data_IF_782366391237
#
_entry.id   IF_782366391237
#
_cell.length_a   1.000
_cell.length_b   1.000
_cell.length_c   1.000
_cell.angle_alpha   90.00
_cell.angle_beta   90.00
_cell.angle_gamma   90.00
#
_symmetry.space_group_name_H-M   'P 1'
#
loop_
_entity.id
_entity.type
_entity.pdbx_description
1 polymer ?
#
# COMPACT_ATOMS: atom_id res chain seq x y z
N UNK A 1 -12.26 -2.15 21.82
CA UNK A 1 -12.81 -2.54 20.23
C UNK A 1 -12.31 -1.71 19.92
N UNK A 2 -11.15 -1.33 18.93
CA UNK A 2 -11.12 -0.89 17.56
C UNK A 2 -12.04 -0.71 16.47
N UNK A 3 -12.99 0.72 16.25
CA UNK A 3 -14.58 0.46 15.99
C UNK A 3 -13.71 0.87 14.44
N UNK A 4 -12.69 1.57 14.30
CA UNK A 4 -12.48 2.44 13.05
C UNK A 4 -11.19 1.98 12.44
N UNK A 5 -11.02 0.95 11.72
CA UNK A 5 -10.27 0.68 10.41
C UNK A 5 -8.97 2.00 10.10
N UNK A 6 -8.02 1.85 10.19
CA UNK A 6 -6.85 2.80 10.03
C UNK A 6 -5.87 2.31 8.77
N UNK A 7 -5.96 2.70 7.82
CA UNK A 7 -5.70 2.62 6.45
C UNK A 7 -4.41 3.42 6.31
N UNK A 8 -3.23 3.05 6.10
CA UNK A 8 -1.85 3.97 5.53
C UNK A 8 -1.71 3.10 4.20
N UNK A 9 -1.79 4.57 3.02
CA UNK A 9 -1.62 4.21 1.41
C UNK A 9 -0.42 5.28 1.13
N UNK A 10 0.39 4.34 0.75
CA UNK A 10 1.98 5.28 0.49
C UNK A 10 1.61 5.35 -1.28
N UNK A 11 2.29 6.27 -1.41
CA UNK A 11 2.47 6.90 -2.76
C UNK A 11 2.41 8.11 -2.85
N UNK A 12 3.12 8.53 -4.30
CA UNK A 12 2.68 9.85 -4.94
C UNK A 12 0.80 10.09 -4.87
N UNK A 13 0.76 11.28 -3.76
CA UNK A 13 -0.83 11.47 -4.19
C UNK A 13 -1.27 11.82 -6.03
N UNK A 14 -2.11 10.66 -6.34
CA UNK A 14 -1.70 11.39 -7.85
C UNK A 14 -3.18 12.17 -8.22
N UNK A 15 -2.70 13.40 -7.66
CA UNK A 15 -4.14 14.29 -8.04
C UNK A 15 -2.83 15.86 -7.63
N UNK A 16 -2.20 16.04 -9.00
CA UNK A 16 -2.78 17.33 -9.94
C UNK A 16 -2.72 16.55 -10.94
N UNK A 17 -4.26 17.09 -11.17
CA UNK A 17 -5.44 17.08 -12.54
C UNK A 17 -6.48 16.00 -12.27
N UNK A 18 -7.48 16.98 -11.94
CA UNK A 18 -9.47 16.36 -12.26
C UNK A 18 -9.88 16.02 -10.84
N UNK A 19 -10.47 16.88 -10.09
CA UNK A 19 -10.99 16.84 -8.81
C UNK A 19 -12.82 16.36 -9.15
N UNK A 20 -12.80 15.65 -9.76
CA UNK A 20 -14.28 14.92 -9.91
C UNK A 20 -14.34 13.72 -9.39
N UNK A 21 -14.39 13.47 -7.96
CA UNK A 21 -14.64 12.49 -7.54
C UNK A 21 -14.03 11.48 -6.67
N UNK A 22 -13.00 11.74 -6.26
CA UNK A 22 -12.37 11.25 -4.93
C UNK A 22 -12.89 10.90 -4.07
N UNK A 23 -13.55 10.41 -3.38
CA UNK A 23 -14.51 10.13 -2.15
C UNK A 23 -13.26 9.65 -1.54
N UNK A 24 -13.13 10.42 -0.15
CA UNK A 24 -12.04 10.16 0.99
C UNK A 24 -12.64 9.35 1.50
N UNK A 25 -11.91 7.99 1.62
CA UNK A 25 -12.57 6.59 1.90
C UNK A 25 -11.69 7.01 3.80
N UNK A 26 -12.95 6.97 4.50
CA UNK A 26 -12.98 7.29 6.03
C UNK A 26 -11.85 6.25 6.70
N UNK A 27 -10.77 6.86 7.31
CA UNK A 27 -9.45 5.95 8.25
C UNK A 27 -8.65 6.05 7.12
N UNK A 28 -8.40 6.60 6.04
CA UNK A 28 -7.26 6.71 5.12
C UNK A 28 -6.32 7.88 5.27
N UNK A 29 -5.30 7.53 5.51
CA UNK A 29 -3.76 8.38 5.65
C UNK A 29 -3.12 8.31 4.24
N UNK A 30 -2.49 9.71 3.63
CA UNK A 30 -1.89 9.15 2.55
C UNK A 30 -0.52 9.86 2.92
N UNK A 31 0.92 8.69 2.99
CA UNK A 31 1.91 9.54 2.67
C UNK A 31 2.76 9.23 1.53
N UNK A 32 3.90 9.63 0.94
CA UNK A 32 5.10 9.65 0.22
C UNK A 32 5.49 8.34 1.18
N UNK A 33 6.94 7.81 0.34
CA UNK A 33 7.76 6.70 0.85
C UNK A 33 8.50 7.26 2.00
N UNK A 34 9.11 8.54 1.57
CA UNK A 34 9.98 9.39 2.41
C UNK A 34 9.55 9.43 3.41
N UNK A 35 7.70 9.64 3.80
CA UNK A 35 7.08 9.78 5.35
C UNK A 35 6.98 8.81 6.12
N UNK A 36 7.46 7.12 5.16
CA UNK A 36 7.26 6.00 6.25
C UNK A 36 8.99 5.92 7.38
N UNK A 37 8.17 6.16 8.47
CA UNK A 37 9.62 6.26 9.31
C UNK A 37 8.97 5.23 10.68
N UNK A 38 9.57 4.94 11.38
CA UNK A 38 9.29 4.23 12.75
C UNK A 38 8.27 4.67 13.57
N UNK A 39 9.02 6.32 13.82
CA UNK A 39 7.97 7.43 14.70
C UNK A 39 6.66 7.15 14.18
N UNK A 40 6.59 7.26 12.79
CA UNK A 40 5.13 7.37 12.34
C UNK A 40 4.04 5.97 12.27
N UNK A 41 4.94 5.28 12.52
CA UNK A 41 4.24 3.80 12.75
C UNK A 41 4.13 3.43 13.97
N UNK A 42 4.58 4.43 15.20
CA UNK A 42 4.26 4.39 16.13
C UNK A 42 2.98 5.38 16.86
N UNK A 43 3.27 6.21 16.17
CA UNK A 43 2.20 7.17 16.45
C UNK A 43 0.60 7.15 15.74
N UNK A 44 0.41 6.81 14.49
CA UNK A 44 -0.59 6.38 13.39
C UNK A 44 -0.74 4.90 13.57
N UNK A 45 -0.04 4.14 13.97
CA UNK A 45 -0.46 2.39 14.01
C UNK A 45 -1.56 2.22 13.24
N UNK A 46 -0.80 1.83 11.65
CA UNK A 46 -1.87 1.38 11.01
C UNK A 46 -2.30 0.31 11.38
N UNK A 47 -3.80 -0.03 10.82
CA UNK A 47 -4.24 -1.43 10.74
C UNK A 47 -3.65 -2.29 8.98
N UNK A 48 -3.76 -1.28 8.34
CA UNK A 48 -3.39 -1.99 6.90
C UNK A 48 -2.43 -0.75 6.42
N UNK A 49 -1.90 -1.28 5.45
CA UNK A 49 -1.15 -0.60 4.37
C UNK A 49 -0.94 -0.99 3.42
N UNK A 50 -1.09 0.47 2.37
CA UNK A 50 -1.38 -0.02 0.70
C UNK A 50 -0.47 0.75 0.01
N UNK A 51 0.39 -0.16 -0.65
CA UNK A 51 1.54 0.83 -1.80
C UNK A 51 1.18 0.11 -3.29
N UNK A 52 1.68 0.74 -4.13
CA UNK A 52 2.30 0.00 -5.70
C UNK A 52 3.23 -0.76 -5.34
N UNK A 53 3.16 -2.08 -6.42
CA UNK A 53 4.03 -2.90 -6.42
C UNK A 53 5.62 -2.27 -6.19
N UNK A 54 5.76 -1.22 -7.25
CA UNK A 54 7.18 -0.75 -8.14
C UNK A 54 6.81 0.52 -8.31
N UNK A 55 7.40 1.22 -7.97
CA UNK A 55 7.29 2.76 -8.74
C UNK A 55 8.82 3.29 -9.11
N UNK A 56 8.86 3.94 -9.96
CA UNK A 56 10.50 4.75 -10.17
C UNK A 56 11.00 5.34 -8.90
N UNK A 57 10.17 5.51 -7.32
CA UNK A 57 11.19 5.81 -6.63
C UNK A 57 11.30 5.11 -5.35
N UNK A 58 10.51 3.98 -5.37
CA UNK A 58 10.78 2.77 -4.29
C UNK A 58 9.76 1.54 -4.58
N UNK A 59 10.19 0.43 -4.37
CA UNK A 59 9.08 -0.75 -4.25
C UNK A 59 8.71 -1.19 -2.81
N UNK A 60 7.92 -2.38 -3.45
CA UNK A 60 7.47 -3.36 -2.04
C UNK A 60 8.51 -3.65 -1.28
N UNK A 61 9.79 -4.00 -2.16
CA UNK A 61 10.68 -4.56 -0.78
C UNK A 61 11.13 -4.12 0.39
N UNK A 62 11.49 -2.67 -0.45
CA UNK A 62 11.51 -1.45 0.53
C UNK A 62 10.63 -0.66 1.44
N UNK A 63 9.73 -0.78 1.45
CA UNK A 63 8.47 -1.18 2.10
C UNK A 63 7.97 -2.03 3.44
N UNK A 64 8.10 -3.48 3.11
CA UNK A 64 8.20 -4.32 3.62
C UNK A 64 9.39 -4.54 4.42
N UNK A 65 10.48 -3.84 3.90
CA UNK A 65 11.81 -3.72 4.98
C UNK A 65 11.43 -2.71 6.09
N UNK A 66 10.90 -1.55 5.98
CA UNK A 66 10.70 -0.63 6.59
C UNK A 66 9.83 -1.21 7.89
N UNK A 67 8.58 -1.42 7.55
CA UNK A 67 6.99 -1.91 8.38
C UNK A 67 7.96 -3.40 9.10
N UNK A 68 8.65 -4.19 8.66
CA UNK A 68 9.17 -5.31 9.59
C UNK A 68 10.00 -4.43 10.60
N UNK A 69 10.97 -3.63 10.60
CA UNK A 69 12.02 -3.11 11.38
C UNK A 69 11.40 -1.66 11.85
N UNK A 70 10.04 -1.34 11.55
CA UNK A 70 9.14 -0.53 12.28
C UNK A 70 8.63 -1.30 13.38
N UNK A 71 8.28 -2.61 13.14
CA UNK A 71 7.52 -3.92 13.91
C UNK A 71 5.93 -3.71 13.81
N UNK A 72 5.36 -2.99 12.48
CA UNK A 72 4.53 -3.45 12.01
C UNK A 72 3.76 -4.48 11.75
N UNK A 73 2.76 -4.66 12.58
CA UNK A 73 2.11 -5.49 12.71
C UNK A 73 0.28 -6.38 12.40
N UNK A 74 0.46 -5.27 11.46
CA UNK A 74 -1.38 -5.47 10.46
C UNK A 74 -0.98 -5.59 9.23
N UNK A 75 -1.72 -5.38 8.29
CA UNK A 75 -1.68 -6.24 6.75
C UNK A 75 -0.81 -5.14 5.79
N UNK A 76 -0.42 -5.68 5.38
CA UNK A 76 0.42 -5.30 4.18
C UNK A 76 -0.08 -5.82 2.74
N UNK A 77 -0.48 -4.74 1.81
CA UNK A 77 -0.98 -5.20 0.78
C UNK A 77 -0.80 -4.02 -0.36
N UNK A 78 -0.14 -4.75 -1.44
CA UNK A 78 0.13 -4.23 -2.67
C UNK A 78 -0.44 -3.97 -3.92
N UNK A 79 -0.86 -2.88 -4.62
CA UNK A 79 -1.32 -2.89 -5.71
C UNK A 79 -0.48 -3.35 -6.97
N UNK A 80 -1.07 -4.20 -7.85
CA UNK A 80 -0.67 -4.53 -8.93
C UNK A 80 -0.81 -3.99 -10.31
N UNK A 81 -1.51 -3.64 -11.74
CA UNK A 81 -1.38 -3.82 -12.79
C UNK A 81 -0.97 -5.03 -13.65
N UNK A 82 -1.61 -6.13 -14.03
CA UNK A 82 -0.98 -6.62 -15.22
C UNK A 82 -0.18 -7.68 -14.77
N UNK A 83 0.36 -8.14 -13.41
CA UNK A 83 1.40 -8.86 -13.04
C UNK A 83 1.36 -10.57 -13.02
N UNK A 84 1.74 -11.05 -14.16
CA UNK A 84 1.31 -12.35 -14.49
C UNK A 84 1.94 -13.38 -13.42
N UNK A 85 2.58 -13.17 -12.56
CA UNK A 85 2.65 -14.12 -11.37
C UNK A 85 2.64 -13.62 -9.64
N UNK A 86 2.11 -13.24 -9.49
CA UNK A 86 1.73 -12.52 -8.30
C UNK A 86 2.57 -12.95 -7.18
N UNK A 87 1.96 -14.51 -7.78
CA UNK A 87 2.55 -16.09 -6.15
C UNK A 87 4.00 -15.88 -6.52
N UNK A 88 4.71 -15.52 -6.78
CA UNK A 88 6.26 -15.68 -6.99
C UNK A 88 6.82 -14.23 -6.22
N UNK A 89 5.66 -13.36 -6.10
CA UNK A 89 6.02 -12.07 -5.35
C UNK A 89 5.54 -12.54 -3.59
N UNK A 90 4.50 -12.69 -3.56
CA UNK A 90 3.92 -13.59 -2.47
C UNK A 90 5.21 -14.35 -1.62
N UNK A 91 5.46 -15.54 -2.48
CA UNK A 91 5.97 -16.33 -1.95
C UNK A 91 7.48 -15.75 -1.89
N UNK A 92 8.16 -14.50 -2.29
CA UNK A 92 9.69 -14.17 -2.11
C UNK A 92 9.64 -13.35 -1.55
N UNK A 93 8.49 -12.07 -0.53
CA UNK A 93 8.17 -11.60 0.58
C UNK A 93 7.96 -12.07 1.59
N UNK A 94 7.16 -13.20 1.47
CA UNK A 94 6.94 -14.63 2.72
C UNK A 94 7.65 -14.91 3.38
N UNK A 95 8.86 -15.21 2.29
CA UNK A 95 10.01 -15.67 2.87
C UNK A 95 11.37 -15.03 3.39
N UNK A 96 11.60 -13.90 2.86
CA UNK A 96 12.23 -12.74 3.56
C UNK A 96 11.57 -12.24 4.93
N UNK A 97 10.51 -11.59 4.75
CA UNK A 97 9.77 -11.03 6.14
C UNK A 97 8.42 -11.78 6.57
N UNK A 98 8.90 -13.31 7.08
CA UNK A 98 7.84 -13.87 7.65
C UNK A 98 6.84 -13.69 8.63
N UNK A 99 7.04 -12.72 9.38
CA UNK A 99 5.94 -12.46 9.91
C UNK A 99 4.93 -11.22 9.60
N UNK A 100 5.19 -10.78 8.52
CA UNK A 100 4.54 -9.75 7.96
C UNK A 100 3.27 -10.38 6.74
N UNK A 101 1.95 -9.65 7.18
CA UNK A 101 1.02 -10.39 6.59
C UNK A 101 0.94 -9.72 5.57
N UNK A 102 1.60 -10.21 4.38
CA UNK A 102 1.63 -9.80 2.95
C UNK A 102 0.41 -10.08 1.78
N UNK A 103 0.26 -9.19 0.85
CA UNK A 103 -0.62 -10.05 -0.45
C UNK A 103 -0.56 -8.93 -1.42
N UNK A 104 -1.03 -9.24 -2.64
CA UNK A 104 -0.78 -8.49 -3.60
C UNK A 104 -2.45 -8.67 -4.32
N UNK A 105 -2.98 -7.56 -4.38
CA UNK A 105 -4.22 -7.03 -5.04
C UNK A 105 -4.01 -6.96 -6.67
N UNK A 106 -4.14 -7.96 -7.35
CA UNK A 106 -4.00 -7.56 -8.74
C UNK A 106 -5.40 -6.55 -9.17
N UNK A 107 -5.33 -5.34 -9.65
CA UNK A 107 -6.31 -4.48 -10.21
C UNK A 107 -6.36 -4.32 -11.27
N UNK A 108 -7.64 -4.07 -12.14
CA UNK A 108 -7.39 -3.79 -13.65
C UNK A 108 -7.98 -2.32 -13.55
N UNK A 109 -7.72 -1.69 -14.01
CA UNK A 109 -8.29 -0.43 -14.23
C UNK A 109 -9.57 0.26 -15.17
N UNK A 110 -10.52 0.41 -14.03
CA UNK A 110 -11.84 0.70 -14.82
C UNK A 110 -11.70 1.52 -16.36
N UNK A 111 -12.06 0.43 -16.90
CA UNK A 111 -12.23 1.19 -18.42
C UNK A 111 -13.16 2.28 -18.58
N UNK A 112 -12.94 3.61 -18.43
CA UNK A 112 -13.84 4.59 -18.62
C UNK A 112 -14.42 4.36 -20.34
N UNK A 113 -15.93 3.60 -20.02
CA UNK A 113 -16.27 3.60 -21.57
C UNK A 113 -16.99 4.68 -22.25
N UNK A 114 -16.37 6.05 -21.81
CA UNK A 114 -16.96 7.23 -22.08
C UNK A 114 -15.76 7.53 -23.51
N UNK A 115 -15.74 6.70 -24.55
CA UNK A 115 -15.87 7.22 -25.74
C UNK A 115 -16.38 6.99 -26.69
N UNK A 116 -17.65 7.23 -27.12
CA UNK A 116 -18.54 7.41 -28.62
C UNK A 116 -18.30 8.81 -29.01
#
# INVERSE_FOLDING_TARGET
>A
MKTSLRVLAIGAAPFEQDEETVQEVPGTHFIDFQGLTSDFLDNYQPDVVLSPLVTPGFDCVEVAQLLTAGGFNGRYRVFAEDIPRPEMVISEIGRSYPELDFDVLVVTPTRDDHAN
#
